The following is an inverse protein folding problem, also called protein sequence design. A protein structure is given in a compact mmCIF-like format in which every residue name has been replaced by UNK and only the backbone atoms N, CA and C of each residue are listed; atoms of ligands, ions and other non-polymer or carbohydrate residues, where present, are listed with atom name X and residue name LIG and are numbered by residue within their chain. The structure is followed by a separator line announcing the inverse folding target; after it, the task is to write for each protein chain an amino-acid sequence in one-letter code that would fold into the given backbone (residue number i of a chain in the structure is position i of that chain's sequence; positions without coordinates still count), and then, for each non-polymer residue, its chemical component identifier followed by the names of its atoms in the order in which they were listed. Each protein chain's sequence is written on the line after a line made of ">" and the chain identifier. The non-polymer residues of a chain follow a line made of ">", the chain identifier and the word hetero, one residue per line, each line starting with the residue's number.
data_IF_154257640814
#
_entry.id   IF_154257640814
#
_cell.length_a   1.000
_cell.length_b   1.000
_cell.length_c   1.000
_cell.angle_alpha   90.00
_cell.angle_beta   90.00
_cell.angle_gamma   90.00
#
_symmetry.space_group_name_H-M   'P 1'
#
loop_
_entity.id
_entity.type
_entity.pdbx_description
1 polymer ?
#
# COMPACT_ATOMS: atom_id res chain seq x y z
N UNK A 1 -17.41 5.08 52.67
CA UNK A 1 -15.80 5.80 51.81
C UNK A 1 -15.50 4.56 51.27
N UNK A 2 -16.01 4.63 49.38
CA UNK A 2 -15.66 3.55 48.87
C UNK A 2 -14.64 3.93 47.61
N UNK A 3 -13.67 2.88 47.85
CA UNK A 3 -12.70 2.70 46.92
C UNK A 3 -11.54 2.09 46.76
N UNK A 4 -11.87 0.68 46.73
CA UNK A 4 -11.62 -0.56 46.73
C UNK A 4 -11.75 -1.54 45.52
N UNK A 5 -12.87 -1.73 45.22
CA UNK A 5 -13.77 -2.42 44.51
C UNK A 5 -13.10 -2.66 42.43
N UNK A 6 -12.34 -1.41 42.16
CA UNK A 6 -12.20 -1.25 41.01
C UNK A 6 -10.33 -1.67 40.45
N UNK A 7 -10.18 -1.41 41.59
CA UNK A 7 -8.48 -1.80 41.47
C UNK A 7 -8.09 -3.54 41.81
N UNK A 8 -9.23 -4.47 42.48
CA UNK A 8 -8.89 -5.59 42.76
C UNK A 8 -9.05 -6.65 41.08
N UNK A 9 -9.86 -5.71 40.37
CA UNK A 9 -9.88 -6.55 39.26
C UNK A 9 -9.28 -6.29 37.76
N UNK A 10 -8.36 -4.91 38.08
CA UNK A 10 -7.91 -4.89 37.06
C UNK A 10 -6.43 -5.69 37.68
N UNK A 11 -6.07 -5.89 38.65
CA UNK A 11 -4.94 -6.77 39.10
C UNK A 11 -4.76 -8.36 38.76
N UNK A 12 -6.75 -8.64 38.66
CA UNK A 12 -6.67 -10.13 38.69
C UNK A 12 -6.78 -10.18 36.59
N UNK A 13 -6.95 -8.89 35.86
CA UNK A 13 -7.34 -9.41 34.61
C UNK A 13 -5.71 -9.56 33.66
N UNK A 14 -4.82 -8.69 34.51
CA UNK A 14 -3.39 -8.59 33.93
C UNK A 14 -2.91 -9.81 34.47
N UNK A 15 -3.05 -10.30 36.01
CA UNK A 15 -2.01 -11.31 36.53
C UNK A 15 -2.81 -12.49 35.92
N UNK A 16 -3.73 -12.63 35.42
CA UNK A 16 -4.68 -13.49 34.67
C UNK A 16 -4.18 -13.86 33.12
N UNK A 17 -4.01 -12.44 32.31
CA UNK A 17 -3.22 -12.74 30.77
C UNK A 17 -1.52 -13.09 31.23
N UNK A 18 -0.72 -12.85 32.14
CA UNK A 18 0.00 -12.83 32.32
C UNK A 18 0.05 -14.70 32.55
N UNK A 19 -0.15 -14.93 33.73
CA UNK A 19 -0.74 -16.67 34.47
C UNK A 19 -0.80 -17.62 33.11
N UNK A 20 -1.24 -17.52 32.31
CA UNK A 20 -1.46 -18.10 31.47
C UNK A 20 -0.64 -17.64 29.86
N UNK A 21 0.50 -16.69 29.83
CA UNK A 21 0.97 -16.73 28.59
C UNK A 21 0.36 -15.99 27.27
N UNK A 22 -0.58 -15.50 27.81
CA UNK A 22 -1.70 -14.65 26.50
C UNK A 22 -0.51 -12.65 26.19
N UNK A 23 -0.86 -12.45 27.65
CA UNK A 23 0.40 -11.44 27.41
C UNK A 23 1.14 -11.55 27.04
N UNK A 24 2.18 -13.21 26.23
CA UNK A 24 3.39 -12.98 25.98
C UNK A 24 3.00 -13.10 24.06
N UNK A 25 1.91 -13.45 23.68
CA UNK A 25 1.45 -13.47 22.48
C UNK A 25 1.07 -12.21 22.04
N UNK A 26 0.14 -11.39 22.61
CA UNK A 26 -0.99 -10.47 21.61
C UNK A 26 -0.63 -9.51 22.42
N UNK A 27 -0.62 -8.15 21.59
CA UNK A 27 -0.70 -7.24 21.77
C UNK A 27 -2.26 -6.47 21.69
N UNK A 28 -2.79 -6.65 23.49
CA UNK A 28 -4.35 -6.39 23.40
C UNK A 28 -4.83 -4.90 23.24
N UNK A 29 -5.90 -4.69 21.84
CA UNK A 29 -6.41 -4.20 21.33
C UNK A 29 -7.00 -3.30 22.76
N UNK A 30 -6.69 -2.11 23.09
CA UNK A 30 -6.81 -1.34 23.81
C UNK A 30 -8.86 -1.02 24.14
N UNK A 31 -9.06 -1.28 22.62
CA UNK A 31 -11.07 -1.31 22.64
C UNK A 31 -11.55 -2.49 23.71
N UNK A 32 -10.00 -3.38 23.63
CA UNK A 32 -10.74 -4.86 25.29
C UNK A 32 -10.78 -4.56 26.02
N UNK A 33 -10.44 -3.07 26.82
CA UNK A 33 -10.03 -3.01 27.86
C UNK A 33 -11.79 -2.39 28.56
N UNK A 34 -12.02 -2.40 27.13
CA UNK A 34 -14.01 -1.51 27.53
C UNK A 34 -14.74 -2.49 27.94
N UNK A 35 -13.95 -4.14 27.57
CA UNK A 35 -14.78 -5.23 27.79
C UNK A 35 -14.42 -5.89 29.11
N UNK A 36 -13.97 -5.37 30.59
CA UNK A 36 -13.73 -6.10 31.63
C UNK A 36 -14.77 -6.17 32.67
N UNK A 37 -15.75 -6.03 32.41
CA UNK A 37 -16.98 -6.04 33.41
C UNK A 37 -17.92 -7.32 32.41
N UNK A 38 -17.34 -8.13 31.50
CA UNK A 38 -17.71 -9.00 30.81
C UNK A 38 -17.61 -10.11 31.54
N UNK A 39 -18.35 -11.01 31.48
CA UNK A 39 -17.99 -12.25 31.97
C UNK A 39 -16.74 -12.75 31.44
N UNK A 40 -16.01 -13.46 32.17
CA UNK A 40 -14.50 -14.09 31.97
C UNK A 40 -14.76 -15.10 30.62
N UNK A 41 -15.65 -15.63 30.59
CA UNK A 41 -15.69 -17.02 29.29
C UNK A 41 -15.73 -16.10 27.87
N UNK A 42 -16.57 -14.92 28.21
CA UNK A 42 -16.84 -14.02 27.24
C UNK A 42 -15.59 -13.57 26.45
N UNK A 43 -15.13 -12.96 27.60
CA UNK A 43 -13.38 -12.17 27.11
C UNK A 43 -12.26 -13.31 26.82
N UNK A 44 -12.49 -14.66 27.15
CA UNK A 44 -11.44 -15.96 26.50
C UNK A 44 -12.03 -15.65 24.87
N UNK A 45 -13.22 -15.70 24.92
CA UNK A 45 -13.98 -16.24 23.82
C UNK A 45 -13.43 -14.98 22.41
N UNK A 46 -13.72 -14.02 22.87
CA UNK A 46 -13.47 -12.58 22.51
C UNK A 46 -11.80 -12.67 22.02
N UNK A 47 -11.02 -12.84 22.67
CA UNK A 47 -9.55 -12.72 22.34
C UNK A 47 -9.00 -13.93 21.58
N UNK A 48 -9.29 -15.02 22.14
CA UNK A 48 -9.54 -16.10 21.06
C UNK A 48 -9.76 -16.23 19.65
N UNK A 49 -10.92 -15.36 19.07
CA UNK A 49 -11.61 -15.01 18.34
C UNK A 49 -10.76 -14.32 17.89
N UNK A 50 -9.84 -12.80 18.25
CA UNK A 50 -9.12 -11.75 17.78
C UNK A 50 -7.94 -12.39 17.00
N UNK A 51 -7.28 -13.06 17.93
CA UNK A 51 -5.84 -13.97 17.92
C UNK A 51 -6.15 -14.33 16.34
N UNK A 52 -7.08 -15.14 16.28
CA UNK A 52 -7.38 -15.99 15.07
C UNK A 52 -7.90 -15.27 13.79
N UNK A 53 -8.49 -13.92 14.06
CA UNK A 53 -9.01 -13.24 12.88
C UNK A 53 -7.31 -12.56 12.10
N UNK A 54 -6.89 -11.97 13.39
CA UNK A 54 -5.25 -11.56 12.36
C UNK A 54 -4.55 -12.44 12.15
N UNK A 55 -4.31 -13.73 12.81
CA UNK A 55 -3.37 -15.19 12.01
C UNK A 55 -4.55 -15.36 10.55
N UNK A 56 -5.83 -15.16 10.12
CA UNK A 56 -6.16 -15.06 9.03
C UNK A 56 -5.72 -14.22 8.55
N UNK A 57 -5.90 -12.80 8.32
CA UNK A 57 -5.24 -11.55 7.91
C UNK A 57 -4.25 -11.49 7.75
N UNK A 58 -3.14 -11.84 8.45
CA UNK A 58 -1.69 -12.30 8.11
C UNK A 58 -1.23 -13.06 7.29
N UNK A 59 -2.33 -14.48 7.02
CA UNK A 59 -2.57 -15.95 5.96
C UNK A 59 -3.27 -14.95 4.73
N UNK A 60 -3.35 -14.16 4.57
CA UNK A 60 -4.36 -13.44 3.45
C UNK A 60 -5.48 -14.08 3.49
N UNK A 61 -6.51 -14.76 4.29
CA UNK A 61 -7.58 -15.44 4.12
C UNK A 61 -8.52 -14.17 4.60
N UNK A 62 -8.61 -13.28 3.89
CA UNK A 62 -9.52 -11.99 3.99
C UNK A 62 -11.32 -12.35 4.42
N UNK A 63 -11.41 -13.40 3.80
CA UNK A 63 -13.14 -13.71 3.61
C UNK A 63 -12.84 -14.07 5.41
N UNK A 64 -12.48 -15.36 5.91
CA UNK A 64 -12.22 -15.56 6.92
C UNK A 64 -12.05 -14.17 8.17
N UNK A 65 -10.99 -13.65 7.98
CA UNK A 65 -10.68 -12.60 8.56
C UNK A 65 -11.65 -11.73 8.52
N UNK A 66 -12.42 -10.63 7.48
CA UNK A 66 -13.85 -10.07 7.62
C UNK A 66 -14.64 -10.75 8.89
N UNK A 67 -15.31 -12.15 8.26
CA UNK A 67 -16.13 -12.25 9.15
C UNK A 67 -15.68 -12.43 10.96
N UNK A 68 -14.57 -12.93 10.99
CA UNK A 68 -14.06 -12.86 12.33
C UNK A 68 -14.11 -11.09 12.90
N UNK A 69 -13.56 -10.06 11.74
CA UNK A 69 -13.67 -8.62 12.55
C UNK A 69 -15.12 -8.23 12.60
N UNK A 70 -16.27 -8.55 11.71
CA UNK A 70 -17.17 -8.35 12.02
C UNK A 70 -18.05 -9.36 12.98
N UNK A 71 -17.95 -10.31 13.98
CA UNK A 71 -18.16 -11.02 15.10
C UNK A 71 -17.89 -10.09 16.24
N UNK A 72 -16.55 -9.65 16.21
CA UNK A 72 -15.70 -8.93 17.27
C UNK A 72 -16.29 -7.56 17.43
N UNK A 73 -16.78 -7.00 16.18
CA UNK A 73 -17.48 -5.60 16.13
C UNK A 73 -19.10 -5.53 16.60
N UNK A 74 -19.95 -7.04 16.56
CA UNK A 74 -20.56 -7.40 17.41
C UNK A 74 -20.66 -7.27 18.85
N UNK A 75 -19.68 -7.92 19.19
CA UNK A 75 -19.73 -8.25 20.57
C UNK A 75 -19.69 -6.57 21.41
N UNK A 76 -18.95 -5.89 20.83
CA UNK A 76 -19.02 -4.79 21.16
C UNK A 76 -20.75 -3.72 21.28
N UNK A 77 -20.89 -3.88 20.08
CA UNK A 77 -22.57 -3.59 19.89
C UNK A 77 -23.66 -4.23 20.48
N UNK A 78 -23.29 -5.25 21.22
CA UNK A 78 -24.13 -5.69 21.89
C UNK A 78 -24.14 -5.67 23.50
N UNK A 79 -23.00 -4.31 23.71
CA UNK A 79 -22.55 -4.19 25.02
C UNK A 79 -23.28 -2.41 24.99
N UNK A 80 -23.51 -2.50 23.33
CA UNK A 80 -23.53 -0.77 23.33
C UNK A 80 -22.55 0.16 23.22
N UNK A 81 -21.29 -0.78 23.09
CA UNK A 81 -20.23 0.06 22.91
C UNK A 81 -19.96 0.62 21.18
N UNK A 82 -20.47 1.18 20.89
CA UNK A 82 -20.54 1.47 19.28
C UNK A 82 -19.03 2.26 19.51
N UNK A 83 -18.11 2.58 19.96
CA UNK A 83 -16.82 3.76 19.83
C UNK A 83 -15.81 2.11 19.39
N UNK A 84 -15.88 1.30 19.86
CA UNK A 84 -15.10 0.47 20.50
C UNK A 84 -15.05 -0.50 18.77
N UNK A 85 -16.26 -0.70 18.36
CA UNK A 85 -16.72 -1.39 17.51
C UNK A 85 -15.98 -0.70 16.00
N UNK A 86 -15.96 0.61 16.18
CA UNK A 86 -15.43 1.02 14.68
C UNK A 86 -13.99 0.38 13.81
N UNK A 87 -13.26 0.32 15.01
CA UNK A 87 -12.14 -0.19 13.98
C UNK A 87 -11.98 -1.47 13.16
N UNK A 88 -12.89 -2.30 13.90
CA UNK A 88 -13.30 -3.69 13.66
C UNK A 88 -13.90 -3.60 12.32
N UNK A 89 -15.70 -2.54 11.95
CA UNK A 89 -15.81 -2.32 10.73
C UNK A 89 -14.23 -1.71 9.94
N UNK A 90 -13.76 -1.16 10.13
CA UNK A 90 -12.63 -0.46 9.17
C UNK A 90 -11.53 -1.87 8.79
N UNK A 91 -11.03 -2.42 9.68
CA UNK A 91 -10.83 -3.86 9.30
C UNK A 91 -11.37 -4.93 8.21
N UNK A 92 -12.58 -5.57 8.83
CA UNK A 92 -13.39 -6.44 7.77
C UNK A 92 -13.46 -5.76 6.49
N UNK A 93 -13.63 -4.21 6.31
CA UNK A 93 -14.00 -3.40 5.29
C UNK A 93 -13.11 -3.60 4.27
N UNK A 94 -11.66 -3.64 4.76
CA UNK A 94 -10.24 -3.56 3.95
C UNK A 94 -10.07 -5.13 3.64
N UNK A 95 -10.35 -5.86 4.71
CA UNK A 95 -10.15 -7.46 4.15
C UNK A 95 -11.25 -7.92 2.99
N UNK A 96 -12.55 -7.09 2.54
CA UNK A 96 -13.35 -7.42 2.05
C UNK A 96 -12.98 -6.07 0.31
N UNK A 97 -11.97 -5.21 0.39
CA UNK A 97 -11.31 -4.53 -0.16
C UNK A 97 -10.79 -5.45 -1.01
N UNK A 98 -9.92 -6.09 -0.25
CA UNK A 98 -9.01 -7.12 -0.90
C UNK A 98 -9.33 -8.04 -1.98
N UNK A 99 -10.68 -9.20 -1.54
CA UNK A 99 -10.78 -9.70 -2.13
C UNK A 99 -12.53 -8.78 -2.95
N UNK A 100 -12.55 -8.06 -3.53
CA UNK A 100 -13.00 -6.86 -4.60
C UNK A 100 -14.99 -6.92 -3.70
N UNK A 101 -14.86 -7.58 -2.99
CA UNK A 101 -16.22 -7.49 -2.63
C UNK A 101 -16.65 -5.82 -2.43
N UNK A 102 -16.65 -4.85 -3.32
CA UNK A 102 -16.49 -3.77 -2.79
C UNK A 102 -17.71 -2.74 -2.61
N UNK A 103 -18.79 -3.68 -2.97
CA UNK A 103 -20.04 -3.03 -2.70
C UNK A 103 -20.20 -3.46 -1.04
N UNK A 104 -20.05 -4.57 -0.41
CA UNK A 104 -19.79 -5.19 1.31
C UNK A 104 -18.87 -3.85 1.36
N UNK A 105 -17.52 -3.83 1.31
CA UNK A 105 -17.01 -3.11 1.99
C UNK A 105 -16.73 -1.57 2.25
N UNK A 106 -17.64 -1.44 0.80
CA UNK A 106 -18.42 0.29 0.99
C UNK A 106 -19.15 0.88 2.45
N UNK A 107 -19.94 -0.35 2.32
CA UNK A 107 -21.12 -0.38 3.69
C UNK A 107 -20.44 -0.36 5.01
N UNK A 108 -19.56 -1.18 5.21
CA UNK A 108 -18.58 -1.10 6.37
C UNK A 108 -18.00 0.03 6.57
N UNK A 109 -17.52 0.52 5.74
CA UNK A 109 -16.60 1.54 5.85
C UNK A 109 -17.46 2.66 5.90
N UNK A 110 -18.37 3.20 5.45
CA UNK A 110 -19.83 3.93 5.92
C UNK A 110 -20.07 3.79 7.02
N UNK A 111 -20.27 2.78 7.61
CA UNK A 111 -20.44 2.59 8.91
C UNK A 111 -19.32 3.11 9.73
N UNK A 112 -18.46 2.32 9.90
CA UNK A 112 -17.49 3.01 10.68
C UNK A 112 -17.04 4.67 10.73
N UNK A 113 -17.09 5.39 9.16
CA UNK A 113 -17.43 6.65 9.17
C UNK A 113 -18.26 6.98 9.92
N UNK A 114 -19.38 7.07 10.09
CA UNK A 114 -20.49 7.68 11.04
C UNK A 114 -20.17 7.29 12.42
N UNK A 115 -19.09 6.35 12.97
CA UNK A 115 -19.19 6.25 14.07
C UNK A 115 -17.69 6.90 13.91
N UNK A 116 -16.44 7.22 13.23
CA UNK A 116 -15.48 8.32 13.83
C UNK A 116 -16.07 9.89 13.39
N UNK A 117 -17.20 9.76 12.79
CA UNK A 117 -17.58 11.39 12.89
C UNK A 117 -18.07 11.87 14.45
N UNK A 118 -19.22 10.78 14.96
CA UNK A 118 -20.02 10.62 16.06
C UNK A 118 -18.79 11.12 17.11
N UNK A 119 -17.39 10.70 16.95
CA UNK A 119 -16.29 10.35 18.02
C UNK A 119 -15.80 12.03 17.76
N UNK A 120 -15.87 12.50 16.82
CA UNK A 120 -14.81 13.48 15.92
C UNK A 120 -13.28 12.52 15.95
N UNK A 121 -13.18 11.49 15.83
CA UNK A 121 -12.14 11.06 15.33
C UNK A 121 -11.51 11.43 14.32
N UNK A 122 -11.14 12.40 13.54
CA UNK A 122 -10.74 12.76 12.34
C UNK A 122 -9.68 12.33 11.52
N UNK A 123 -8.70 11.65 12.29
CA UNK A 123 -7.60 11.10 12.19
C UNK A 123 -8.32 9.38 11.00
N UNK A 124 -9.56 9.04 11.93
CA UNK A 124 -9.67 7.54 11.55
C UNK A 124 -10.41 8.04 10.40
N UNK A 125 -11.36 9.30 10.60
CA UNK A 125 -12.24 9.96 9.43
C UNK A 125 -11.80 10.12 7.52
N UNK A 126 -10.34 11.05 7.99
CA UNK A 126 -9.39 10.43 7.07
C UNK A 126 -9.18 9.40 5.96
N UNK A 127 -8.46 8.26 7.10
CA UNK A 127 -7.85 7.22 6.20
C UNK A 127 -9.31 6.18 6.16
N UNK A 128 -10.53 6.54 7.03
CA UNK A 128 -12.03 6.08 6.13
C UNK A 128 -11.93 6.38 4.40
N UNK A 129 -11.64 7.67 4.36
CA UNK A 129 -12.84 8.79 3.20
C UNK A 129 -11.16 7.83 2.22
N UNK A 130 -10.27 7.95 2.91
CA UNK A 130 -8.74 7.10 1.49
C UNK A 130 -9.12 6.03 1.12
N UNK A 131 -9.80 5.33 1.91
CA UNK A 131 -10.46 3.76 1.30
C UNK A 131 -11.23 3.69 0.75
N UNK A 132 -12.26 4.81 1.25
CA UNK A 132 -13.71 5.00 0.13
C UNK A 132 -13.75 5.40 -1.46
N UNK A 133 -12.28 6.67 -1.31
CA UNK A 133 -12.06 7.36 -2.46
C UNK A 133 -11.10 5.82 -3.31
N UNK A 134 -10.45 5.07 -3.16
CA UNK A 134 -9.92 3.27 -3.60
C UNK A 134 -11.11 2.90 -3.89
N UNK A 135 -12.22 2.48 -3.40
CA UNK A 135 -12.67 1.71 -3.63
C UNK A 135 -13.85 2.16 -5.16
N UNK A 136 -14.25 3.66 -5.09
CA UNK A 136 -14.91 4.60 -5.86
C UNK A 136 -13.74 4.42 -7.26
N UNK A 137 -12.63 4.61 -7.29
CA UNK A 137 -11.45 4.41 -8.44
C UNK A 137 -11.32 3.15 -9.10
N UNK A 138 -11.19 1.49 -8.26
CA UNK A 138 -11.68 1.01 -8.60
C UNK A 138 -13.16 0.43 -9.82
N UNK A 139 -13.87 1.25 -9.03
CA UNK A 139 -15.09 1.11 -9.90
C UNK A 139 -15.41 2.01 -11.19
N UNK A 140 -14.21 3.22 -11.36
CA UNK A 140 -14.55 3.66 -12.66
C UNK A 140 -14.81 5.20 -11.90
N UNK A 141 -15.79 5.21 -10.52
CA UNK A 141 -16.14 6.87 -10.19
C UNK A 141 -14.69 7.63 -9.96
N UNK A 142 -13.96 8.19 -10.89
CA UNK A 142 -12.72 9.10 -10.98
C UNK A 142 -13.70 10.36 -10.36
N UNK A 143 -14.50 11.06 -10.05
CA UNK A 143 -15.43 11.95 -9.68
C UNK A 143 -15.35 12.21 -8.36
N UNK A 144 -15.89 10.73 -7.92
CA UNK A 144 -16.06 10.24 -6.46
C UNK A 144 -14.65 10.03 -5.38
N UNK A 145 -13.88 9.89 -6.37
CA UNK A 145 -12.69 9.26 -6.20
C UNK A 145 -11.82 10.39 -5.78
N UNK A 146 -11.40 11.06 -6.40
CA UNK A 146 -11.20 12.58 -6.15
C UNK A 146 -11.55 13.60 -5.14
N UNK A 147 -13.08 13.34 -4.85
CA UNK A 147 -13.31 13.97 -3.67
C UNK A 147 -13.07 13.57 -2.35
N UNK A 148 -12.85 11.90 -2.18
CA UNK A 148 -12.76 11.36 -0.78
C UNK A 148 -11.63 12.09 -0.96
N UNK A 149 -10.72 11.54 -1.81
CA UNK A 149 -9.27 12.06 -1.41
C UNK A 149 -9.03 13.49 -1.06
N UNK A 150 -9.58 14.49 -1.64
CA UNK A 150 -9.67 15.68 -1.11
C UNK A 150 -10.17 16.40 0.16
N UNK A 151 -11.13 15.44 0.59
CA UNK A 151 -11.74 15.55 2.14
C UNK A 151 -10.73 14.57 2.82
N UNK A 152 -9.98 13.59 2.49
CA UNK A 152 -8.80 13.14 3.51
C UNK A 152 -7.80 13.75 3.89
N UNK A 153 -7.18 14.70 2.39
CA UNK A 153 -6.28 15.43 2.32
C UNK A 153 -6.53 16.70 3.20
N UNK A 154 -7.50 17.50 3.41
CA UNK A 154 -7.96 18.34 4.13
C UNK A 154 -7.96 18.18 5.67
N UNK A 155 -7.99 16.94 5.81
CA UNK A 155 -8.15 16.83 7.01
C UNK A 155 -6.74 16.05 7.92
N UNK A 156 -5.98 15.35 6.51
CA UNK A 156 -4.08 15.34 6.91
C UNK A 156 -3.61 16.43 7.40
N UNK A 157 -4.41 17.32 6.65
CA UNK A 157 -3.63 18.72 6.73
C UNK A 157 -3.65 19.34 7.96
N UNK A 158 -4.84 19.39 8.24
CA UNK A 158 -5.56 19.89 9.59
C UNK A 158 -5.16 18.99 10.95
N UNK A 159 -4.58 17.87 10.67
CA UNK A 159 -3.95 17.11 11.52
C UNK A 159 -2.64 17.10 11.77
N UNK A 160 -1.73 17.79 10.71
CA UNK A 160 -0.24 17.76 10.17
C UNK A 160 0.00 16.22 10.23
N UNK A 161 -1.01 15.22 9.87
CA UNK A 161 -0.57 13.66 9.59
C UNK A 161 0.05 13.88 7.86
N UNK A 162 1.71 14.17 8.01
CA UNK A 162 2.59 14.13 6.81
C UNK A 162 2.06 12.80 5.65
N UNK A 163 1.97 11.50 6.78
CA UNK A 163 1.75 10.42 6.00
C UNK A 163 0.51 10.16 5.31
N UNK A 164 -0.41 10.83 5.79
CA UNK A 164 -1.50 10.98 5.03
C UNK A 164 -1.54 11.50 3.81
N UNK A 165 -1.24 12.83 4.03
CA UNK A 165 -0.69 13.85 3.09
C UNK A 165 -0.41 13.40 1.88
N UNK A 166 0.63 12.55 1.90
CA UNK A 166 1.76 12.33 0.88
C UNK A 166 0.70 10.83 0.08
N UNK A 167 -0.32 10.04 0.44
CA UNK A 167 -0.91 9.27 0.39
C UNK A 167 -2.10 9.97 -0.33
N UNK A 168 -2.78 10.80 0.21
CA UNK A 168 -4.15 11.25 -0.88
C UNK A 168 -3.26 12.20 -1.87
N UNK A 169 -2.23 12.84 -2.05
CA UNK A 169 -1.47 13.63 -2.67
C UNK A 169 -1.22 12.87 -3.86
N UNK A 170 -0.47 11.61 -3.68
CA UNK A 170 -0.12 10.42 -4.50
C UNK A 170 -1.50 9.86 -5.42
N UNK A 171 -2.63 9.53 -4.72
CA UNK A 171 -3.71 8.96 -5.20
C UNK A 171 -4.90 10.04 -6.47
N UNK A 172 -4.50 10.89 -5.89
CA UNK A 172 -5.01 12.78 -6.33
C UNK A 172 -4.55 12.77 -7.91
N UNK A 173 -2.74 12.49 -7.77
CA UNK A 173 -1.65 12.18 -8.96
C UNK A 173 -2.52 11.52 -10.17
N UNK A 174 -2.71 9.98 -9.64
CA UNK A 174 -3.07 8.74 -10.00
C UNK A 174 -4.76 9.64 -10.51
N UNK A 175 -5.73 10.11 -10.01
CA UNK A 175 -6.55 10.73 -10.91
C UNK A 175 -6.29 11.45 -12.08
N UNK A 176 -5.39 12.54 -12.10
CA UNK A 176 -5.44 13.34 -12.44
C UNK A 176 -4.26 12.94 -14.01
N UNK A 177 -3.99 12.16 -13.93
CA UNK A 177 -3.07 11.52 -14.69
C UNK A 177 -4.03 10.27 -15.73
N UNK A 178 -5.43 9.72 -15.05
CA UNK A 178 -6.05 9.14 -15.73
C UNK A 178 -7.25 9.81 -16.53
N UNK A 179 -7.25 11.28 -16.43
CA UNK A 179 -7.88 12.24 -16.87
C UNK A 179 -6.97 13.13 -18.00
N UNK A 180 -6.08 12.43 -17.87
CA UNK A 180 -5.17 13.11 -18.84
C UNK A 180 -3.79 14.36 -18.55
N UNK A 181 -4.95 14.60 -17.29
CA UNK A 181 -3.49 15.86 -17.07
C UNK A 181 -2.29 15.30 -16.44
N UNK A 182 -1.33 15.83 -17.10
CA UNK A 182 -0.26 15.12 -16.83
C UNK A 182 0.84 15.94 -16.13
N UNK A 183 0.27 17.23 -16.31
CA UNK A 183 0.84 18.81 -15.01
C UNK A 183 0.67 18.65 -14.16
N UNK A 184 -0.78 18.43 -14.13
CA UNK A 184 -1.08 18.22 -12.36
C UNK A 184 -1.20 17.06 -11.81
N UNK A 185 -1.20 16.04 -12.34
CA UNK A 185 -0.31 14.37 -11.78
C UNK A 185 0.96 14.92 -11.43
N UNK A 186 1.88 15.48 -12.05
CA UNK A 186 3.02 15.73 -11.47
C UNK A 186 3.51 16.54 -10.85
N UNK A 187 3.42 17.23 -10.52
CA UNK A 187 2.55 17.94 -9.51
C UNK A 187 2.57 17.35 -8.55
N UNK A 188 1.31 16.90 -8.40
CA UNK A 188 0.94 15.78 -6.94
C UNK A 188 1.98 14.96 -6.10
N UNK A 189 2.19 14.40 -7.48
CA UNK A 189 3.77 13.40 -6.82
C UNK A 189 4.91 13.76 -6.77
N UNK A 190 5.09 15.00 -7.18
CA UNK A 190 6.40 15.71 -6.84
C UNK A 190 6.23 16.28 -5.38
N UNK A 191 5.31 16.81 -4.91
CA UNK A 191 4.56 17.16 -3.34
C UNK A 191 4.54 15.95 -2.94
N UNK A 192 4.18 14.47 -2.81
CA UNK A 192 3.63 13.65 -2.51
C UNK A 192 5.36 12.97 -1.90
N UNK A 193 6.24 13.07 -2.77
CA UNK A 193 7.40 12.36 -2.70
C UNK A 193 8.34 12.88 -1.91
N UNK A 194 7.87 14.50 -1.88
CA UNK A 194 9.34 15.36 -0.78
C UNK A 194 8.59 15.37 0.53
N UNK A 195 7.44 15.09 0.62
CA UNK A 195 6.77 14.57 2.01
C UNK A 195 6.97 12.98 2.61
N UNK A 196 7.01 12.18 1.25
CA UNK A 196 8.14 10.70 1.83
C UNK A 196 8.96 10.79 2.03
N UNK A 197 9.89 11.55 1.56
CA UNK A 197 11.70 11.73 1.70
C UNK A 197 11.57 12.42 3.11
N UNK A 198 10.75 13.16 3.10
CA UNK A 198 10.98 14.12 4.63
C UNK A 198 11.06 12.72 5.65
N UNK A 199 9.81 12.11 5.43
CA UNK A 199 9.62 11.03 6.62
C UNK A 199 10.67 9.82 6.46
N UNK A 200 11.52 9.48 5.56
CA UNK A 200 11.97 8.44 5.27
C UNK A 200 11.47 7.02 5.09
N UNK A 201 10.13 7.19 4.65
CA UNK A 201 9.27 6.42 4.47
C UNK A 201 9.20 5.62 3.09
N UNK A 202 10.25 4.87 2.93
CA UNK A 202 10.52 3.87 1.10
C UNK A 202 9.53 3.64 0.80
N UNK A 203 8.30 2.98 1.62
CA UNK A 203 7.20 2.64 1.13
C UNK A 203 5.91 3.77 0.38
N UNK A 204 5.83 4.44 0.88
CA UNK A 204 5.56 5.80 -0.04
C UNK A 204 6.09 6.38 -1.42
N UNK A 205 7.63 6.25 -0.92
CA UNK A 205 8.62 6.79 -2.13
C UNK A 205 8.55 5.60 -2.97
N UNK A 206 8.26 4.63 -3.12
CA UNK A 206 8.30 3.39 -4.02
C UNK A 206 6.97 3.23 -4.99
N UNK A 207 5.65 3.53 -4.12
CA UNK A 207 4.53 3.96 -5.07
C UNK A 207 4.59 5.60 -5.23
N UNK A 208 5.07 5.82 -5.38
CA UNK A 208 5.40 7.60 -6.07
C UNK A 208 6.59 7.47 -7.05
N UNK A 209 7.26 7.01 -7.23
CA UNK A 209 8.72 7.72 -7.99
C UNK A 209 8.17 6.69 -9.64
N UNK A 210 7.77 5.35 -9.53
CA UNK A 210 7.40 5.18 -10.83
C UNK A 210 6.64 5.83 -11.71
N UNK A 211 5.44 6.57 -10.77
CA UNK A 211 4.08 6.32 -11.66
C UNK A 211 5.06 8.29 -12.04
N UNK A 212 5.94 9.19 -11.55
CA UNK A 212 6.38 10.01 -12.05
C UNK A 212 7.43 9.63 -12.90
N UNK A 213 8.09 8.43 -13.08
CA UNK A 213 8.82 8.33 -14.31
C UNK A 213 7.73 8.00 -15.29
N UNK A 214 6.99 7.71 -15.33
CA UNK A 214 5.56 7.59 -16.57
C UNK A 214 5.13 8.19 -17.17
N UNK A 215 4.58 9.57 -16.15
CA UNK A 215 4.75 10.90 -16.54
C UNK A 215 5.67 11.40 -17.54
N UNK A 216 6.94 11.69 -16.87
CA UNK A 216 8.56 12.18 -17.42
C UNK A 216 8.52 11.61 -19.23
N UNK A 217 7.99 10.10 -18.68
CA UNK A 217 8.80 9.23 -20.02
C UNK A 217 7.48 9.87 -21.19
N UNK A 218 6.06 10.18 -20.63
CA UNK A 218 5.07 10.21 -21.92
C UNK A 218 5.18 11.75 -22.32
N UNK A 219 5.93 12.61 -21.14
CA UNK A 219 6.08 13.72 -21.67
C UNK A 219 7.68 14.11 -22.46
N UNK A 220 8.29 13.77 -22.84
CA UNK A 220 9.75 13.06 -23.64
C UNK A 220 10.63 13.06 -22.07
N UNK A 221 10.53 13.45 -21.40
CA UNK A 221 12.06 14.02 -20.84
C UNK A 221 12.28 12.92 -20.20
N UNK A 222 12.89 11.84 -21.07
CA UNK A 222 13.76 11.11 -20.86
C UNK A 222 14.44 10.89 -19.73
N UNK A 223 15.59 11.69 -19.64
CA UNK A 223 16.42 12.34 -18.33
C UNK A 223 15.76 11.73 -16.85
N UNK A 224 14.96 12.66 -17.08
CA UNK A 224 14.08 12.75 -15.70
C UNK A 224 13.23 11.63 -15.00
N UNK A 225 12.63 11.07 -16.58
CA UNK A 225 12.27 9.49 -15.74
C UNK A 225 13.50 8.11 -15.72
N UNK A 226 14.28 8.28 -16.45
CA UNK A 226 15.48 7.07 -16.19
C UNK A 226 15.55 7.02 -14.31
N UNK A 227 16.34 8.86 -13.87
CA UNK A 227 16.71 9.18 -12.79
C UNK A 227 15.50 8.45 -11.51
N UNK A 228 14.05 9.23 -11.87
CA UNK A 228 13.64 8.07 -10.62
C UNK A 228 13.39 6.99 -10.89
N UNK A 229 13.24 6.25 -12.24
CA UNK A 229 13.07 5.11 -12.12
C UNK A 229 14.65 4.16 -11.44
N UNK A 230 15.98 5.10 -11.14
CA UNK A 230 16.74 4.30 -10.87
C UNK A 230 16.81 4.22 -9.07
N UNK A 231 16.40 5.57 -8.69
CA UNK A 231 16.05 5.58 -7.67
C UNK A 231 14.75 4.76 -6.74
N UNK A 232 13.91 4.45 -7.80
CA UNK A 232 12.78 3.16 -7.19
C UNK A 232 13.68 1.66 -7.54
N UNK A 233 14.93 1.75 -8.07
CA UNK A 233 15.60 0.71 -8.28
C UNK A 233 16.07 0.29 -6.84
N UNK A 234 17.09 1.38 -6.11
CA UNK A 234 17.31 1.47 -5.29
C UNK A 234 16.38 1.31 -4.41
N UNK A 235 15.48 1.79 -4.25
CA UNK A 235 14.42 1.26 -3.18
C UNK A 235 14.03 -0.28 -2.80
N UNK A 236 13.88 -0.80 -4.07
CA UNK A 236 13.53 -2.43 -4.59
C UNK A 236 15.00 -3.10 -3.33
N UNK A 237 15.75 -2.63 -4.21
CA UNK A 237 17.54 -3.18 -3.52
C UNK A 237 17.41 -3.46 -2.33
N UNK A 238 16.99 -2.31 -1.39
CA UNK A 238 16.77 -1.86 0.38
C UNK A 238 15.71 -2.47 0.80
N UNK A 239 14.36 -3.54 -0.05
CA UNK A 239 13.72 -4.12 0.87
C UNK A 239 13.97 -5.39 0.22
N UNK A 240 14.36 -5.85 -0.91
CA UNK A 240 14.69 -7.36 -1.48
C UNK A 240 13.36 -7.78 -1.80
N UNK A 241 12.74 -6.65 -2.89
CA UNK A 241 11.61 -7.05 -3.30
C UNK A 241 12.26 -7.50 -5.45
N UNK A 242 12.60 -8.59 -4.98
CA UNK A 242 12.74 -9.28 -6.94
C UNK A 242 11.80 -8.83 -7.57
N UNK A 243 10.32 -9.69 -7.38
CA UNK A 243 9.55 -9.47 -8.32
C UNK A 243 8.63 -7.85 -8.98
N UNK A 244 9.51 -6.79 -8.07
CA UNK A 244 8.90 -5.48 -9.10
C UNK A 244 10.37 -4.98 -10.24
N UNK A 245 11.71 -6.02 -9.49
CA UNK A 245 12.48 -5.26 -10.30
C UNK A 245 13.17 -5.71 -11.71
N UNK A 246 12.28 -6.62 -12.28
CA UNK A 246 11.98 -7.46 -13.51
C UNK A 246 11.42 -6.37 -13.98
N UNK A 247 9.95 -5.45 -14.03
CA UNK A 247 9.45 -5.05 -14.27
C UNK A 247 9.54 -3.52 -14.76
N UNK A 248 11.41 -2.87 -14.25
CA UNK A 248 11.62 -1.53 -14.37
C UNK A 248 12.70 -1.85 -15.03
N UNK A 249 13.53 -2.71 -14.77
CA UNK A 249 14.97 -3.05 -15.31
C UNK A 249 15.01 -3.29 -17.29
N UNK A 250 13.79 -3.39 -18.09
CA UNK A 250 13.89 -3.36 -19.16
C UNK A 250 13.51 -1.88 -19.94
N UNK A 251 12.66 -1.15 -18.61
CA UNK A 251 12.32 0.51 -19.06
C UNK A 251 14.09 0.96 -19.23
N UNK A 252 14.49 0.65 -18.48
CA UNK A 252 15.65 1.35 -18.14
C UNK A 252 16.51 1.21 -18.99
N UNK A 253 16.82 -0.24 -19.58
CA UNK A 253 17.65 -0.62 -20.27
C UNK A 253 17.51 0.22 -21.73
N UNK A 254 16.02 0.23 -22.11
CA UNK A 254 15.81 0.74 -23.55
C UNK A 254 16.10 1.52 -24.17
N UNK A 255 16.06 2.44 -22.98
CA UNK A 255 16.96 3.94 -22.84
C UNK A 255 18.73 4.32 -22.66
N UNK A 256 18.98 3.08 -21.84
CA UNK A 256 20.41 3.48 -22.32
C UNK A 256 21.09 3.18 -23.42
N UNK A 257 20.30 2.40 -24.24
CA UNK A 257 20.66 2.17 -25.70
C UNK A 257 20.27 3.51 -26.40
N UNK A 258 19.01 4.22 -26.69
CA UNK A 258 19.11 5.63 -27.01
C UNK A 258 20.08 5.97 -26.70
N UNK A 259 20.66 6.48 -25.79
CA UNK A 259 22.07 7.35 -25.02
C UNK A 259 23.60 6.41 -25.59
N UNK A 260 23.49 5.44 -26.12
CA UNK A 260 24.72 5.10 -26.72
C UNK A 260 25.71 4.16 -25.79
N UNK A 261 25.05 3.96 -24.47
CA UNK A 261 25.60 3.55 -23.25
C UNK A 261 25.20 1.95 -23.44
N UNK A 262 26.30 1.26 -24.28
CA UNK A 262 25.48 -0.02 -24.36
C UNK A 262 26.14 -1.06 -23.37
N UNK A 263 27.19 -0.77 -22.56
CA UNK A 263 27.44 -1.40 -21.25
C UNK A 263 26.43 -1.35 -20.21
N UNK A 264 25.87 -0.13 -20.03
CA UNK A 264 24.82 0.14 -19.13
C UNK A 264 23.48 -0.57 -19.57
N UNK A 265 23.05 -0.61 -20.57
CA UNK A 265 21.93 -1.70 -21.23
C UNK A 265 22.31 -3.23 -21.07
N UNK A 266 23.47 -3.79 -20.99
CA UNK A 266 23.74 -5.02 -20.99
C UNK A 266 23.94 -5.59 -19.10
N UNK A 267 24.34 -4.74 -18.69
CA UNK A 267 24.12 -4.78 -17.20
C UNK A 267 22.94 -5.07 -16.74
N UNK A 268 21.77 -3.92 -17.13
CA UNK A 268 20.40 -3.85 -16.89
C UNK A 268 19.98 -4.51 -17.00
N UNK A 269 19.64 -5.24 -18.42
CA UNK A 269 18.96 -7.05 -19.06
C UNK A 269 20.01 -7.62 -18.40
N UNK A 270 20.64 -8.34 -18.26
CA UNK A 270 21.26 -9.63 -17.16
C UNK A 270 20.66 -9.07 -15.93
N UNK A 271 20.71 -8.30 -15.36
CA UNK A 271 20.07 -8.54 -13.84
C UNK A 271 18.42 -9.12 -14.12
N UNK A 272 18.01 -8.08 -15.42
CA UNK A 272 16.37 -8.35 -15.51
C UNK A 272 16.56 -9.87 -15.66
N UNK A 273 17.06 -10.56 -16.85
CA UNK A 273 17.10 -11.81 -17.41
C UNK A 273 17.72 -12.80 -15.84
N UNK A 274 18.76 -12.61 -15.01
CA UNK A 274 18.96 -12.99 -13.57
C UNK A 274 17.70 -13.31 -12.76
N UNK A 275 16.91 -11.98 -12.54
CA UNK A 275 16.15 -11.77 -11.52
C UNK A 275 14.36 -12.41 -12.51
N UNK A 276 14.38 -12.71 -13.71
CA UNK A 276 13.44 -13.31 -14.13
C UNK A 276 13.67 -15.01 -14.15
N UNK A 277 14.90 -15.70 -14.27
CA UNK A 277 15.35 -16.65 -13.64
C UNK A 277 14.95 -17.16 -12.50
N UNK A 278 14.64 -16.60 -12.02
CA UNK A 278 14.68 -16.89 -10.34
C UNK A 278 13.61 -16.49 -10.22
N UNK A 279 12.36 -16.21 -10.92
CA UNK A 279 10.62 -15.79 -10.82
C UNK A 279 10.04 -16.77 -11.59
N UNK A 280 10.64 -17.84 -12.12
CA UNK A 280 10.18 -18.91 -13.10
C UNK A 280 9.24 -18.57 -14.31
N UNK A 281 9.33 -17.01 -14.55
CA UNK A 281 8.39 -16.46 -15.49
C UNK A 281 8.83 -16.57 -17.11
N UNK A 282 8.29 -17.37 -17.47
CA UNK A 282 8.63 -17.73 -19.31
C UNK A 282 8.62 -17.23 -20.36
N UNK A 283 7.23 -16.65 -19.99
CA UNK A 283 6.54 -15.46 -21.08
C UNK A 283 7.30 -14.04 -21.38
N UNK A 284 7.54 -13.43 -20.57
CA UNK A 284 8.00 -12.61 -20.27
C UNK A 284 9.47 -12.59 -20.28
N UNK A 285 10.96 -13.41 -19.65
CA UNK A 285 11.21 -14.16 -20.70
C UNK A 285 11.64 -14.28 -21.90
N UNK A 286 10.60 -14.63 -22.85
CA UNK A 286 11.22 -14.83 -24.03
C UNK A 286 10.84 -13.39 -24.55
N UNK A 287 9.84 -12.40 -24.33
CA UNK A 287 9.55 -11.43 -24.76
C UNK A 287 11.00 -10.27 -24.38
N UNK A 288 11.39 -10.29 -23.39
CA UNK A 288 12.94 -9.63 -23.06
C UNK A 288 14.13 -10.19 -23.73
N UNK A 289 14.08 -11.12 -23.96
CA UNK A 289 15.21 -11.98 -24.62
C UNK A 289 14.78 -11.74 -26.20
N UNK A 290 13.59 -12.02 -26.61
CA UNK A 290 13.46 -11.50 -28.06
C UNK A 290 13.73 -9.78 -28.21
N UNK A 291 13.80 -8.85 -27.86
CA UNK A 291 13.46 -7.15 -27.35
C UNK A 291 15.40 -7.00 -27.29
N UNK A 292 15.97 -8.00 -26.48
CA UNK A 292 17.74 -8.45 -26.18
C UNK A 292 18.21 -8.56 -28.03
N UNK A 293 17.93 -9.73 -28.20
CA UNK A 293 17.98 -10.29 -29.54
C UNK A 293 17.98 -9.42 -31.01
N UNK A 294 17.22 -8.83 -30.70
CA UNK A 294 16.54 -7.77 -32.17
C UNK A 294 16.93 -6.43 -31.88
N UNK A 295 17.24 -6.00 -30.68
CA UNK A 295 18.14 -4.72 -30.24
C UNK A 295 19.62 -5.12 -30.83
N UNK A 296 20.33 -6.04 -30.35
CA UNK A 296 21.54 -6.55 -30.57
C UNK A 296 21.77 -7.32 -31.59
N UNK A 297 20.65 -7.81 -32.32
CA UNK A 297 21.17 -8.22 -33.91
C UNK A 297 21.23 -6.98 -34.79
N UNK A 298 20.35 -5.70 -34.35
CA UNK A 298 19.98 -4.54 -34.92
C UNK A 298 21.53 -3.82 -35.16
N UNK A 299 22.52 -3.84 -33.84
CA UNK A 299 24.02 -3.21 -33.73
C UNK A 299 24.97 -4.24 -34.56
N UNK A 300 24.90 -5.47 -33.83
CA UNK A 300 25.60 -5.74 -34.92
C UNK A 300 25.62 -5.89 -36.03
N UNK A 301 24.60 -5.76 -36.71
CA UNK A 301 24.19 -5.53 -38.52
C UNK A 301 25.20 -4.27 -38.85
N UNK A 302 24.67 -3.38 -37.78
CA UNK A 302 25.51 -1.74 -38.37
C UNK A 302 26.90 -1.58 -37.71
N UNK A 303 27.60 -2.25 -37.09
CA UNK A 303 28.88 -2.88 -36.63
C UNK A 303 29.56 -3.48 -37.76
N UNK A 304 28.32 -4.58 -38.34
CA UNK A 304 28.91 -5.20 -39.54
C UNK A 304 28.75 -4.32 -41.33
N UNK A 305 27.97 -3.35 -41.21
CA UNK A 305 27.58 -2.28 -42.35
C UNK A 305 28.95 -1.01 -41.91
N UNK A 306 29.65 -0.76 -40.78
CA UNK A 306 30.40 -0.05 -41.02
C UNK A 306 31.92 -0.39 -40.49
N UNK A 307 31.94 -1.65 -40.77
CA UNK A 307 33.45 -2.11 -40.76
C UNK A 307 33.75 -2.10 -42.19
N UNK A 308 34.79 -1.25 -42.82
CA UNK A 308 35.19 -1.12 -43.98
C UNK A 308 36.86 -1.55 -44.18
N UNK A 309 36.80 -3.23 -45.08
CA UNK A 309 38.01 -3.69 -44.33
C UNK A 309 39.36 -3.28 -45.20
N UNK A 310 38.93 -1.87 -45.68
CA UNK A 310 40.13 -1.27 -46.69
C UNK A 310 40.64 -0.11 -46.25
N UNK A 311 40.29 -0.19 -44.88
CA UNK A 311 41.00 1.19 -43.93
C UNK A 311 42.16 0.40 -42.82
N UNK A 312 42.56 0.13 -42.87
CA UNK A 312 43.60 -0.98 -42.28
C UNK A 312 44.99 -0.96 -43.15
#
# INVERSE_FOLDING_TARGET
>A
MSRTGKESDLRSFDAILKSRKIEEVIEVPEQVKTLKDLDFEILIKFLTLYKQTEEFEKLHQFKKASEGYLKLAQTFLKKGDRKSAGPFFTKSALCLYYIGKFKESSKYFQRALGIAEQLGNLREVGEILTNLGLISYAKGDLKRALNYYKSSLYIAEQLGNLRLQSQDLSLIGIIMRDRGDLDGALYNYKHALNIAEQLGDLTLQGGILPNIGVILYKQEDLSGAFNHYKQFLGILEKRDNLKRKDQILPIIGMKLYDRGDLNGVFDHYNQALEILNQLDDLTLQSQISLDTTSNVGYVLLLAFYSYDPKKH
#
